data_IF_504198139739
#
_entry.id   IF_504198139739
#
_cell.length_a   1.000
_cell.length_b   1.000
_cell.length_c   1.000
_cell.angle_alpha   90.00
_cell.angle_beta   90.00
_cell.angle_gamma   90.00
#
_symmetry.space_group_name_H-M   'P 1'
#
loop_
_entity.id
_entity.type
_entity.pdbx_description
1 polymer ?
#
# COMPACT_ATOMS: atom_id res chain seq x y z
N UNK A 1 -19.39 3.11 -7.56
CA UNK A 1 -19.38 3.03 -6.11
C UNK A 1 -20.71 1.79 -5.55
N UNK A 2 -20.95 0.66 -6.60
CA UNK A 2 -22.03 -0.42 -5.70
C UNK A 2 -20.89 -1.55 -5.60
N UNK A 3 -19.85 -1.54 -6.32
CA UNK A 3 -18.69 -2.16 -6.38
C UNK A 3 -17.93 -2.20 -4.50
N UNK A 4 -17.81 -0.81 -4.17
CA UNK A 4 -16.80 -0.47 -3.06
C UNK A 4 -18.12 -1.08 -1.64
N UNK A 5 -19.23 -0.98 -1.96
CA UNK A 5 -20.44 -1.59 -0.85
C UNK A 5 -20.44 -2.96 -0.94
N UNK A 6 -20.44 -3.68 -1.68
CA UNK A 6 -20.55 -5.41 -1.95
C UNK A 6 -19.25 -5.76 -1.09
N UNK A 7 -17.78 -5.33 -1.59
CA UNK A 7 -16.85 -5.55 -0.77
C UNK A 7 -16.39 -5.36 0.30
N UNK A 8 -16.78 -3.94 1.10
CA UNK A 8 -16.70 -3.62 2.20
C UNK A 8 -17.49 -4.87 3.59
N UNK A 9 -18.87 -5.12 2.61
CA UNK A 9 -19.61 -5.99 3.97
C UNK A 9 -19.30 -7.43 3.35
N UNK A 10 -17.95 -7.60 2.86
CA UNK A 10 -17.79 -8.84 3.33
C UNK A 10 -16.65 -8.85 4.06
N UNK A 11 -15.47 -7.63 4.38
CA UNK A 11 -14.46 -7.47 5.27
C UNK A 11 -15.23 -7.06 6.89
N UNK A 12 -14.61 -7.67 8.03
CA UNK A 12 -15.45 -7.69 9.33
C UNK A 12 -14.19 -7.25 9.46
N UNK A 13 -13.69 -6.38 10.33
CA UNK A 13 -12.86 -5.60 11.57
C UNK A 13 -13.44 -5.57 12.75
N UNK A 14 -12.78 -5.87 14.12
CA UNK A 14 -12.78 -5.85 15.03
C UNK A 14 -13.05 -4.50 15.67
N UNK A 15 -12.18 -3.54 15.09
CA UNK A 15 -12.28 -1.86 15.88
C UNK A 15 -12.22 -1.05 14.42
N UNK A 16 -12.82 0.27 14.74
CA UNK A 16 -13.01 0.87 13.51
C UNK A 16 -11.19 1.72 13.13
N UNK A 17 -10.66 1.21 13.07
CA UNK A 17 -9.04 1.97 12.99
C UNK A 17 -8.38 1.14 12.26
N UNK A 18 -7.42 1.77 11.36
CA UNK A 18 -6.69 1.44 10.87
C UNK A 18 -5.03 1.70 10.75
N UNK A 19 -3.92 1.02 10.26
CA UNK A 19 -2.88 1.34 10.61
C UNK A 19 -2.59 2.47 9.00
N UNK A 20 -1.61 3.58 8.89
CA UNK A 20 -1.72 4.38 8.04
C UNK A 20 -0.44 3.69 7.51
N UNK A 21 -0.22 4.14 5.98
CA UNK A 21 0.72 3.85 5.11
C UNK A 21 2.05 4.63 5.60
N UNK A 22 3.57 3.77 5.83
CA UNK A 22 4.53 4.59 6.03
C UNK A 22 5.71 3.86 5.04
N UNK A 23 6.04 4.73 4.25
CA UNK A 23 7.10 4.73 3.46
C UNK A 23 8.18 5.51 3.51
N UNK A 24 9.11 5.13 2.72
CA UNK A 24 11.04 5.46 3.09
C UNK A 24 11.52 5.28 4.24
N UNK A 25 11.30 3.90 4.92
CA UNK A 25 11.63 3.79 6.52
C UNK A 25 12.92 4.16 6.79
N UNK A 26 13.80 3.93 5.95
CA UNK A 26 15.21 3.70 6.70
C UNK A 26 15.34 5.98 6.36
N UNK A 27 15.05 6.21 5.51
CA UNK A 27 14.73 7.49 6.14
C UNK A 27 14.39 8.23 7.26
N UNK A 28 13.19 8.04 7.26
CA UNK A 28 12.54 8.38 8.48
C UNK A 28 12.69 7.95 9.34
N UNK A 29 13.00 6.83 9.53
CA UNK A 29 12.58 5.69 10.69
C UNK A 29 14.21 5.27 11.42
N UNK A 30 14.96 5.23 10.73
CA UNK A 30 16.33 4.81 10.36
C UNK A 30 16.25 2.99 10.62
N UNK A 31 17.96 2.89 10.43
CA UNK A 31 18.44 1.64 9.82
C UNK A 31 17.65 0.12 10.30
N UNK A 32 16.88 0.14 10.95
CA UNK A 32 16.05 -0.97 11.75
C UNK A 32 15.37 -2.49 10.86
N UNK A 33 14.77 -1.59 9.83
CA UNK A 33 13.57 -1.97 9.09
C UNK A 33 13.48 -1.62 7.94
N UNK A 34 14.07 -2.61 6.45
CA UNK A 34 13.64 -1.82 5.45
C UNK A 34 11.86 -1.88 5.12
N UNK A 35 11.71 -1.04 4.06
CA UNK A 35 10.37 -0.83 3.34
C UNK A 35 9.76 -2.07 3.79
N UNK A 36 10.46 -3.23 2.75
CA UNK A 36 9.91 -4.72 2.81
C UNK A 36 9.33 -4.72 3.82
N UNK A 37 10.55 -5.33 5.06
CA UNK A 37 10.10 -6.01 6.01
C UNK A 37 8.74 -5.12 7.23
N UNK A 38 9.02 -3.63 6.83
CA UNK A 38 7.96 -2.81 7.68
C UNK A 38 6.61 -3.10 7.30
N UNK A 39 6.26 -3.22 6.31
CA UNK A 39 5.26 -3.64 4.89
C UNK A 39 4.18 -4.79 5.58
N UNK A 40 5.09 -6.13 5.40
CA UNK A 40 4.97 -7.37 5.91
C UNK A 40 4.61 -7.52 7.42
N UNK A 41 5.34 -7.05 8.48
CA UNK A 41 5.22 -6.85 9.95
C UNK A 41 3.69 -5.56 10.22
N UNK A 42 4.23 -5.19 9.88
CA UNK A 42 2.54 -3.91 9.37
C UNK A 42 1.22 -4.54 9.29
N UNK A 43 1.15 -5.41 8.44
CA UNK A 43 0.19 -5.98 7.81
C UNK A 43 -0.17 -7.40 8.65
N UNK A 44 0.85 -8.38 9.01
CA UNK A 44 0.35 -8.92 9.51
C UNK A 44 -0.08 -8.73 11.18
N UNK A 45 0.65 -7.77 11.55
CA UNK A 45 0.07 -7.34 13.03
C UNK A 45 -1.44 -6.85 13.40
N UNK A 46 -1.66 -5.90 12.57
CA UNK A 46 -2.99 -5.74 11.54
C UNK A 46 -3.98 -6.27 11.79
N UNK A 47 -3.58 -7.76 11.00
CA UNK A 47 -4.55 -8.98 10.08
C UNK A 47 -4.55 -9.81 11.56
N UNK A 48 -3.56 -9.62 12.29
CA UNK A 48 -4.05 -10.61 13.57
C UNK A 48 -5.15 -9.78 14.39
N UNK A 49 -4.63 -8.44 14.72
CA UNK A 49 -5.61 -7.85 15.85
C UNK A 49 -6.88 -7.70 14.75
N UNK A 50 -7.31 -8.04 13.92
CA UNK A 50 -8.89 -7.54 13.25
C UNK A 50 -8.59 -6.17 12.85
N UNK A 51 -7.77 -5.60 12.38
CA UNK A 51 -7.92 -4.22 11.94
C UNK A 51 -6.66 -4.49 10.33
N UNK A 52 -7.51 -3.42 9.68
CA UNK A 52 -6.20 -3.44 8.38
C UNK A 52 -4.96 -2.33 8.56
N UNK A 53 -4.29 -3.00 7.61
CA UNK A 53 -2.89 -1.59 7.81
C UNK A 53 -2.76 -0.83 6.24
N UNK A 54 -3.08 -0.18 5.71
CA UNK A 54 -2.37 0.52 4.71
C UNK A 54 -1.05 0.05 3.91
N UNK A 55 -0.31 -0.37 3.11
CA UNK A 55 1.22 -0.08 3.11
C UNK A 55 1.63 0.54 2.14
N UNK A 56 2.97 0.95 1.79
CA UNK A 56 3.62 2.56 1.58
C UNK A 56 4.26 1.56 0.29
N UNK A 57 3.85 2.78 -0.61
CA UNK A 57 4.73 2.28 -2.37
C UNK A 57 5.95 3.16 -2.15
N UNK A 58 7.04 2.54 -2.85
CA UNK A 58 8.49 3.43 -3.04
C UNK A 58 9.07 3.07 -4.10
N UNK A 59 10.23 3.96 -4.58
CA UNK A 59 10.50 3.66 -6.02
C UNK A 59 11.16 2.07 -6.21
N UNK A 60 11.07 1.60 -5.17
CA UNK A 60 11.58 -0.10 -5.66
C UNK A 60 10.12 -0.92 -5.58
N UNK A 61 10.44 -1.41 -6.82
CA UNK A 61 8.70 -1.95 -6.95
C UNK A 61 8.74 -3.49 -6.44
N UNK A 62 9.91 -4.24 -5.96
CA UNK A 62 9.44 -5.39 -4.51
C UNK A 62 8.74 -4.54 -3.72
N UNK A 63 8.90 -3.24 -3.40
CA UNK A 63 7.84 -2.85 -2.00
C UNK A 63 6.62 -3.35 -1.79
N UNK A 64 6.08 -3.09 -3.43
CA UNK A 64 4.54 -3.22 -3.88
C UNK A 64 4.01 -4.56 -3.94
N UNK A 65 4.90 -5.70 -4.97
CA UNK A 65 4.84 -6.77 -4.83
C UNK A 65 4.96 -7.40 -3.31
N UNK A 66 6.18 -7.57 -2.57
CA UNK A 66 5.96 -7.80 -1.57
C UNK A 66 4.86 -7.66 -0.53
N UNK A 67 4.00 -6.31 -0.46
CA UNK A 67 3.03 -5.94 0.52
C UNK A 67 1.92 -6.78 -0.52
N UNK A 68 2.20 -6.50 -1.61
CA UNK A 68 0.50 -7.31 -2.35
C UNK A 68 0.52 -8.52 -1.86
N UNK A 69 1.46 -9.29 -2.02
CA UNK A 69 1.67 -10.58 -1.58
C UNK A 69 1.37 -11.41 -0.06
N UNK A 70 2.11 -10.41 1.11
CA UNK A 70 1.56 -10.32 2.43
C UNK A 70 0.14 -10.37 2.57
N UNK A 71 -0.60 -8.77 1.74
CA UNK A 71 -2.11 -9.04 2.03
C UNK A 71 -2.35 -10.06 1.74
N UNK A 72 -2.13 -11.04 -0.07
CA UNK A 72 -2.68 -11.87 -0.51
C UNK A 72 -2.51 -13.12 0.84
N UNK A 73 -1.67 -13.65 1.06
CA UNK A 73 -1.31 -14.75 2.59
C UNK A 73 -2.32 -14.00 3.67
N UNK A 74 -2.83 -13.22 3.91
CA UNK A 74 -3.42 -12.84 5.15
C UNK A 74 -5.52 -12.51 4.32
N UNK A 75 -5.78 -13.10 3.32
CA UNK A 75 -6.67 -13.09 2.85
C UNK A 75 -7.86 -11.70 2.56
N UNK A 76 -6.66 -11.04 1.65
CA UNK A 76 -6.94 -9.70 1.29
C UNK A 76 -6.95 -8.47 2.61
N UNK A 77 -6.51 -9.09 4.06
CA UNK A 77 -6.63 -8.00 4.81
C UNK A 77 -5.46 -6.98 4.80
N UNK A 78 -5.85 -6.02 4.06
CA UNK A 78 -4.86 -5.01 3.89
C UNK A 78 -5.48 -4.06 2.54
N UNK A 79 -4.58 -2.69 2.60
CA UNK A 79 -4.79 -1.78 2.14
C UNK A 79 -3.46 -1.19 0.93
N UNK A 80 -3.46 -1.81 -0.24
CA UNK A 80 -2.09 -1.38 -1.23
C UNK A 80 -2.17 0.14 -1.11
N UNK A 81 -1.44 0.97 -1.29
CA UNK A 81 -1.66 2.28 -1.79
C UNK A 81 -0.44 2.43 -2.67
N UNK A 82 -0.99 2.69 -3.65
CA UNK A 82 -0.32 2.99 -5.05
C UNK A 82 -0.33 4.93 -5.09
N UNK A 83 1.24 5.35 -5.87
CA UNK A 83 1.49 6.63 -5.66
C UNK A 83 1.35 6.96 -7.62
N UNK A 84 0.61 8.13 -7.41
CA UNK A 84 0.40 8.52 -9.06
C UNK A 84 1.74 8.46 -9.84
N UNK A 85 1.96 6.72 -10.38
CA UNK A 85 2.78 6.65 -11.52
C UNK A 85 2.35 6.94 -12.76
N UNK A 86 2.74 6.90 -13.62
CA UNK A 86 2.22 6.60 -15.12
C UNK A 86 1.54 5.82 -15.46
N UNK A 87 0.61 5.38 -16.60
CA UNK A 87 -0.86 4.59 -16.58
C UNK A 87 -0.12 3.31 -16.65
N UNK A 88 1.39 2.75 -17.44
CA UNK A 88 1.60 1.61 -17.13
C UNK A 88 2.12 1.16 -16.32
N UNK A 89 2.27 2.01 -15.65
CA UNK A 89 3.51 1.46 -13.66
C UNK A 89 2.01 1.08 -13.25
N UNK A 90 1.03 2.09 -13.00
CA UNK A 90 -0.37 1.79 -12.35
C UNK A 90 -1.34 0.47 -12.79
N UNK A 91 -1.38 0.37 -13.87
CA UNK A 91 -1.84 -0.57 -14.97
C UNK A 91 -0.83 -2.06 -13.70
N UNK A 92 0.08 -2.24 -14.01
CA UNK A 92 0.78 -3.11 -13.29
C UNK A 92 0.74 -3.19 -11.91
N UNK A 93 0.78 -1.94 -11.38
CA UNK A 93 0.36 -2.33 -9.79
C UNK A 93 -1.01 -2.75 -9.54
N UNK A 94 -1.97 -1.96 -10.71
CA UNK A 94 -3.80 -2.53 -9.91
C UNK A 94 -3.64 -4.26 -10.12
N UNK A 95 -2.92 -4.71 -11.24
CA UNK A 95 -2.54 -5.98 -11.22
C UNK A 95 -2.35 -6.92 -10.10
N UNK A 96 -1.06 -6.33 -9.20
CA UNK A 96 -0.87 -6.82 -8.43
C UNK A 96 -1.33 -6.64 -6.88
N UNK A 97 -2.55 -5.60 -7.12
CA UNK A 97 -3.52 -5.89 -6.34
C UNK A 97 -5.05 -6.64 -6.51
N UNK A 98 -5.19 -6.89 -7.66
CA UNK A 98 -6.01 -7.88 -8.05
C UNK A 98 -5.63 -9.16 -7.28
N UNK A 99 -4.63 -9.64 -7.72
CA UNK A 99 -3.59 -10.87 -7.32
C UNK A 99 -3.91 -11.06 -5.64
N UNK A 100 -4.15 -9.86 -4.60
CA UNK A 100 -3.62 -9.90 -3.40
C UNK A 100 -5.02 -10.41 -2.96
N UNK A 101 -6.76 -9.56 -3.92
CA UNK A 101 -6.94 -9.95 -3.16
C UNK A 101 -7.54 -8.92 -2.02
N UNK A 102 -6.86 -7.69 -2.30
CA UNK A 102 -7.68 -6.84 -1.34
C UNK A 102 -8.82 -6.16 -1.52
N UNK A 103 -9.56 -5.98 -0.25
CA UNK A 103 -10.67 -5.28 -0.36
C UNK A 103 -10.75 -3.61 -0.74
N UNK A 104 -9.68 -3.19 -0.90
CA UNK A 104 -9.59 -1.88 -1.42
C UNK A 104 -8.33 -1.74 -1.53
N UNK A 105 -8.11 -0.10 -2.20
CA UNK A 105 -6.55 0.16 -2.90
C UNK A 105 -6.72 1.91 -2.38
N UNK A 106 -5.79 2.43 -2.18
CA UNK A 106 -5.36 3.88 -2.24
C UNK A 106 -4.68 4.17 -2.58
N UNK A 107 -4.62 5.69 -3.26
CA UNK A 107 -3.98 6.83 -4.07
C UNK A 107 -2.94 7.82 -3.28
N UNK A 108 -2.18 7.51 -3.33
CA UNK A 108 -1.43 8.97 -2.47
C UNK A 108 -1.00 9.86 -3.05
N UNK A 109 -1.91 10.80 -3.15
CA UNK A 109 -1.68 11.90 -4.32
C UNK A 109 -0.80 13.53 -3.99
N UNK A 110 -0.62 13.40 -2.80
CA UNK A 110 0.46 14.72 -2.47
C UNK A 110 1.45 14.41 -2.07
N UNK A 111 2.21 12.81 -2.81
CA UNK A 111 3.37 12.49 -3.28
C UNK A 111 3.90 13.11 -4.30
N UNK A 112 2.60 13.71 -5.27
CA UNK A 112 3.31 14.36 -6.62
C UNK A 112 4.14 15.87 -6.20
N UNK A 113 4.11 16.51 -4.86
CA UNK A 113 4.16 17.61 -4.27
C UNK A 113 5.67 17.36 -3.32
N UNK A 114 6.17 15.94 -3.41
CA UNK A 114 7.77 15.87 -2.62
C UNK A 114 8.30 16.74 -3.30
N UNK A 115 9.40 17.37 -2.82
CA UNK A 115 10.43 17.68 -3.43
C UNK A 115 11.58 16.42 -4.17
N UNK A 116 11.99 15.68 -2.86
CA UNK A 116 12.81 14.88 -3.02
C UNK A 116 12.33 13.74 -4.24
N UNK A 117 11.36 13.84 -4.85
CA UNK A 117 10.80 12.82 -5.60
C UNK A 117 10.87 13.45 -7.21
N UNK A 118 11.54 14.66 -6.90
CA UNK A 118 11.22 15.43 -8.42
C UNK A 118 12.63 15.03 -9.33
N UNK A 119 13.70 14.47 -8.50
CA UNK A 119 14.60 13.92 -9.50
C UNK A 119 14.59 12.09 -9.87
N UNK A 120 13.59 11.76 -9.42
CA UNK A 120 13.36 10.34 -9.57
C UNK A 120 12.51 10.29 -11.44
N UNK A 121 11.99 8.78 -11.69
CA UNK A 121 10.91 8.94 -12.63
C UNK A 121 9.59 9.32 -11.68
N UNK A 122 9.40 10.32 -11.80
CA UNK A 122 8.53 11.29 -11.05
C UNK A 122 7.02 10.59 -11.20
N UNK A 123 6.05 10.24 -10.28
CA UNK A 123 4.52 10.12 -10.13
C UNK A 123 4.21 11.12 -11.11
N UNK A 124 3.10 10.25 -12.27
CA UNK A 124 2.43 11.58 -12.97
C UNK A 124 1.86 12.53 -12.08
N UNK A 125 2.11 13.87 -12.48
CA UNK A 125 1.51 14.91 -11.88
C UNK A 125 2.70 15.71 -11.02
N UNK A 126 3.91 15.50 -10.85
CA UNK A 126 4.89 16.14 -10.29
C UNK A 126 5.28 17.67 -10.57
N UNK A 127 5.15 18.01 -12.16
CA UNK A 127 5.68 18.28 -12.59
C UNK A 127 5.11 20.32 -12.30
#
# INVERSE_FOLDING_TARGET
MFFFSEFLQRTTFRYPVFAGPVGAVKLHYGEKYTDLEYNEILVEACAKHGIAAFTGDGTNPQVMTEAAAAIGRLGGMGIPTVKPWDMNTIREKMELVKKSGAFAVAMDIDAAGLPFLQNLNSPAGSK
#
